data_IF_154153149138
#
_entry.id   IF_154153149138
#
_cell.length_a   1.000
_cell.length_b   1.000
_cell.length_c   1.000
_cell.angle_alpha   90.00
_cell.angle_beta   90.00
_cell.angle_gamma   90.00
#
_symmetry.space_group_name_H-M   'P 1'
#
loop_
_entity.id
_entity.type
_entity.pdbx_description
1 polymer ?
#
# COMPACT_ATOMS: atom_id res chain seq x y z
N UNK A 1 -19.27 20.74 17.81
CA UNK A 1 -17.83 20.29 16.38
C UNK A 1 -18.33 18.88 16.06
N UNK A 2 -18.89 18.86 14.48
CA UNK A 2 -19.11 17.40 13.75
C UNK A 2 -16.96 17.07 14.10
N UNK A 3 -16.52 16.21 14.35
CA UNK A 3 -14.81 15.52 13.96
C UNK A 3 -14.75 16.01 12.35
N UNK A 4 -13.78 16.51 12.09
CA UNK A 4 -13.31 16.47 10.83
C UNK A 4 -12.60 15.03 10.25
N UNK A 5 -13.30 14.79 8.74
CA UNK A 5 -12.67 13.67 8.34
C UNK A 5 -11.27 13.46 8.33
N UNK A 6 -10.77 14.54 8.45
CA UNK A 6 -9.15 14.38 9.00
C UNK A 6 -8.54 13.95 10.24
N UNK A 7 -9.54 13.55 11.21
CA UNK A 7 -9.50 13.26 12.30
C UNK A 7 -9.53 11.27 12.05
N UNK A 8 -10.10 11.39 11.08
CA UNK A 8 -10.16 9.95 11.01
C UNK A 8 -9.05 8.56 11.30
N UNK A 9 -9.04 7.72 12.08
CA UNK A 9 -7.51 7.23 12.43
C UNK A 9 -7.10 6.24 11.76
N UNK A 10 -8.13 5.65 10.65
CA UNK A 10 -7.51 4.80 9.35
C UNK A 10 -6.59 5.88 8.62
N UNK A 11 -7.32 6.54 8.55
CA UNK A 11 -6.31 7.74 7.15
C UNK A 11 -4.85 8.01 7.50
N UNK A 12 -4.39 7.97 9.14
CA UNK A 12 -3.15 8.41 9.70
C UNK A 12 -2.31 7.20 9.78
N UNK A 13 -3.36 5.47 10.46
CA UNK A 13 -2.89 4.51 10.18
C UNK A 13 -1.81 3.83 8.95
N UNK A 14 -2.49 4.26 7.69
CA UNK A 14 -1.95 3.78 6.69
C UNK A 14 -1.34 4.63 6.00
N UNK A 15 -1.26 5.87 6.57
CA UNK A 15 0.02 7.42 6.45
C UNK A 15 1.28 7.39 6.83
N UNK A 16 0.77 6.53 8.51
CA UNK A 16 2.05 6.40 9.03
C UNK A 16 2.57 5.22 8.61
N UNK A 17 2.30 3.79 7.86
CA UNK A 17 2.68 2.82 6.95
C UNK A 17 3.71 3.30 6.36
N UNK A 18 3.88 4.26 5.43
CA UNK A 18 5.11 5.02 4.66
C UNK A 18 6.37 4.90 5.31
N UNK A 19 6.47 4.87 6.88
CA UNK A 19 7.85 4.82 7.82
C UNK A 19 8.28 3.10 7.23
N UNK A 20 7.31 2.24 6.79
CA UNK A 20 7.73 0.73 6.17
C UNK A 20 8.31 1.15 4.85
N UNK A 21 8.16 1.76 4.06
CA UNK A 21 8.87 2.02 2.97
C UNK A 21 10.49 1.68 2.82
N UNK A 22 10.75 2.58 3.55
CA UNK A 22 12.52 2.38 3.87
C UNK A 22 12.94 1.54 4.10
N UNK A 23 12.40 1.00 5.25
CA UNK A 23 12.98 -0.59 5.77
C UNK A 23 12.99 -1.52 4.53
N UNK A 24 11.46 -1.66 4.39
CA UNK A 24 11.75 -2.79 3.23
C UNK A 24 12.48 -2.35 2.27
N UNK A 25 13.07 -1.24 1.37
CA UNK A 25 14.23 -0.83 0.69
C UNK A 25 15.53 -1.03 0.77
N UNK A 26 15.64 -0.96 2.03
CA UNK A 26 16.88 -1.53 2.92
C UNK A 26 16.90 -3.25 2.92
N UNK A 27 15.99 -4.12 3.17
CA UNK A 27 15.79 -4.96 3.23
C UNK A 27 16.36 -5.55 1.77
N UNK A 28 15.59 -5.22 0.81
CA UNK A 28 15.99 -5.12 -0.48
C UNK A 28 17.14 -4.82 -0.82
N UNK A 29 17.91 -4.18 -0.42
CA UNK A 29 19.45 -3.94 -0.99
C UNK A 29 20.51 -4.88 -0.78
N UNK A 30 19.96 -4.87 0.85
CA UNK A 30 21.18 -6.09 1.50
C UNK A 30 20.82 -7.60 1.01
N UNK A 31 19.32 -8.02 0.62
CA UNK A 31 19.19 -9.03 -0.27
C UNK A 31 19.99 -9.34 -1.68
N UNK A 32 19.51 -8.07 -2.36
CA UNK A 32 20.41 -7.67 -3.32
C UNK A 32 21.88 -8.40 -3.93
N UNK A 33 22.68 -7.35 -2.74
CA UNK A 33 24.02 -7.28 -2.25
C UNK A 33 24.75 -8.93 -1.66
N UNK A 34 23.51 -9.52 -1.64
CA UNK A 34 23.57 -11.31 -1.28
C UNK A 34 24.44 -11.96 -2.15
N UNK A 35 25.41 -11.79 -3.07
CA UNK A 35 26.17 -13.02 -4.12
C UNK A 35 25.82 -11.82 -5.30
N UNK A 36 27.00 -12.60 -6.34
CA UNK A 36 26.38 -12.38 -7.59
C UNK A 36 25.20 -12.75 -8.25
N UNK A 37 24.30 -12.00 -9.66
CA UNK A 37 23.61 -12.73 -10.19
C UNK A 37 23.67 -13.55 -10.69
N UNK A 38 22.56 -14.78 -10.62
CA UNK A 38 22.26 -16.14 -11.07
C UNK A 38 22.01 -16.26 -12.11
N UNK A 39 21.75 -14.98 -12.86
CA UNK A 39 21.17 -15.27 -14.46
C UNK A 39 21.28 -13.51 -14.61
N UNK A 40 21.15 -13.81 -15.95
CA UNK A 40 21.70 -12.09 -16.85
C UNK A 40 20.69 -10.96 -16.04
N UNK A 41 21.67 -10.17 -15.56
CA UNK A 41 20.83 -8.73 -14.63
C UNK A 41 19.53 -7.98 -15.25
N UNK A 42 19.01 -8.35 -16.71
CA UNK A 42 17.84 -7.86 -17.16
C UNK A 42 16.34 -8.65 -16.56
N UNK A 43 17.19 -10.21 -16.69
CA UNK A 43 16.15 -10.96 -15.99
C UNK A 43 15.75 -11.17 -14.48
N UNK A 44 16.90 -11.05 -13.96
CA UNK A 44 16.29 -10.86 -12.09
C UNK A 44 15.64 -9.95 -12.17
N UNK A 45 16.06 -8.27 -12.18
CA UNK A 45 15.56 -7.06 -12.76
C UNK A 45 14.11 -7.36 -12.88
N UNK A 46 13.89 -8.07 -13.85
CA UNK A 46 12.29 -7.95 -14.60
C UNK A 46 11.55 -8.83 -13.38
N UNK A 47 12.07 -10.01 -12.99
CA UNK A 47 11.65 -10.60 -12.01
C UNK A 47 11.04 -10.23 -10.72
N UNK A 48 12.09 -9.51 -10.12
CA UNK A 48 11.81 -8.42 -8.64
C UNK A 48 11.00 -7.74 -9.30
N UNK A 49 10.80 -6.84 -10.32
CA UNK A 49 10.16 -5.70 -10.62
C UNK A 49 8.82 -6.43 -11.07
N UNK A 50 8.37 -7.52 -11.53
CA UNK A 50 6.83 -8.37 -12.13
C UNK A 50 6.44 -8.61 -10.46
N UNK A 51 7.47 -9.06 -9.84
CA UNK A 51 6.66 -9.70 -8.43
C UNK A 51 6.17 -8.51 -7.53
N UNK A 52 7.35 -7.39 -7.20
CA UNK A 52 6.85 -6.20 -6.43
C UNK A 52 5.99 -5.18 -7.22
N UNK A 53 5.82 -5.41 -8.84
CA UNK A 53 5.16 -4.27 -9.31
C UNK A 53 3.39 -4.89 -9.45
N UNK A 54 3.76 -5.92 -10.75
CA UNK A 54 1.94 -6.49 -10.60
C UNK A 54 1.10 -6.82 -10.12
N UNK A 55 1.57 -7.59 -8.53
CA UNK A 55 0.12 -7.73 -7.34
C UNK A 55 -0.14 -6.62 -7.46
N UNK A 56 0.31 -5.21 -7.05
CA UNK A 56 0.22 -4.09 -6.42
C UNK A 56 -1.10 -3.34 -7.75
N UNK A 57 -0.47 -3.37 -8.57
CA UNK A 57 -0.32 -2.38 -9.37
C UNK A 57 -2.21 -3.26 -10.57
N UNK A 58 -2.37 -4.63 -10.42
CA UNK A 58 -3.19 -4.98 -10.52
C UNK A 58 -4.83 -4.49 -9.65
N UNK A 59 -4.16 -4.96 -8.30
CA UNK A 59 -5.12 -4.65 -7.44
C UNK A 59 -5.55 -2.80 -6.86
N UNK A 60 -4.67 -1.99 -7.09
CA UNK A 60 -5.08 -0.69 -7.45
C UNK A 60 -5.60 -0.70 -8.61
N UNK A 61 -5.67 -1.25 -9.39
CA UNK A 61 -6.69 -0.86 -10.98
C UNK A 61 -7.99 -1.56 -10.80
N UNK A 62 -8.31 -2.45 -10.59
CA UNK A 62 -9.29 -3.19 -10.54
C UNK A 62 -10.16 -3.32 -8.88
N UNK A 63 -9.72 -3.04 -8.04
CA UNK A 63 -10.51 -3.31 -6.34
C UNK A 63 -9.43 -2.77 -5.92
N UNK A 64 -9.09 -1.17 -5.50
CA UNK A 64 -8.64 -0.73 -4.66
C UNK A 64 -8.78 -1.01 -3.33
N UNK A 65 -7.41 -0.87 -2.62
CA UNK A 65 -7.49 -1.36 -1.21
C UNK A 65 -8.38 -0.65 0.04
N UNK A 66 -9.41 -1.30 0.18
CA UNK A 66 -10.04 -0.85 1.69
C UNK A 66 -8.97 -0.20 2.43
N UNK A 67 -9.21 1.01 2.69
CA UNK A 67 -8.70 1.24 3.80
C UNK A 67 -8.98 1.12 5.70
N UNK A 68 -10.31 0.63 5.48
CA UNK A 68 -10.85 0.42 6.77
C UNK A 68 -10.63 -1.14 7.42
N UNK A 69 -8.88 -1.30 6.80
CA UNK A 69 -8.18 -2.75 7.00
C UNK A 69 -7.05 -2.66 8.25
N UNK A 70 -6.46 -3.21 9.09
CA UNK A 70 -5.64 -3.10 9.66
C UNK A 70 -5.10 -4.80 10.12
N UNK A 71 -3.57 -4.22 9.36
CA UNK A 71 -3.15 -5.69 9.17
C UNK A 71 -3.98 -7.11 9.04
N UNK A 72 -4.50 -7.95 9.61
CA UNK A 72 -5.52 -9.11 9.12
C UNK A 72 -6.63 -8.74 9.61
N UNK A 73 -7.03 -7.25 10.06
CA UNK A 73 -8.83 -7.21 10.40
C UNK A 73 -8.90 -5.64 9.50
N UNK A 74 -10.51 -6.37 9.46
CA UNK A 74 -10.85 -5.80 8.38
C UNK A 74 -12.59 -5.21 8.87
N UNK A 75 -12.61 -3.86 8.64
CA UNK A 75 -14.45 -3.38 9.26
C UNK A 75 -15.18 -3.93 8.08
N UNK A 76 -16.07 -4.60 8.52
CA UNK A 76 -17.56 -4.78 7.83
C UNK A 76 -18.07 -3.56 7.35
N UNK A 77 -18.32 -3.90 5.93
CA UNK A 77 -19.12 -2.74 5.23
C UNK A 77 -20.47 -2.00 5.70
N UNK A 78 -21.22 -2.97 6.51
CA UNK A 78 -22.47 -2.67 7.41
C UNK A 78 -22.40 -1.97 8.14
N UNK A 79 -21.04 -1.66 9.11
CA UNK A 79 -20.94 -1.18 10.20
C UNK A 79 -20.06 0.33 10.06
N UNK A 80 -19.61 0.63 8.65
CA UNK A 80 -18.88 1.65 8.26
C UNK A 80 -19.90 3.10 8.26
N UNK A 81 -19.56 3.70 8.84
CA UNK A 81 -19.98 5.29 8.91
C UNK A 81 -20.94 5.87 7.55
N UNK A 82 -21.41 7.02 7.43
CA UNK A 82 -21.41 7.53 6.23
C UNK A 82 -20.44 8.26 5.54
N UNK A 83 -19.70 8.94 6.75
CA UNK A 83 -18.00 9.80 7.06
C UNK A 83 -17.27 8.69 6.01
N UNK A 84 -16.99 7.53 6.35
CA UNK A 84 -16.31 6.62 6.22
C UNK A 84 -16.33 5.76 4.51
N UNK A 85 -18.01 6.07 4.28
CA UNK A 85 -17.98 5.50 2.89
C UNK A 85 -17.86 6.57 2.08
N UNK A 86 -18.28 7.89 2.49
CA UNK A 86 -17.56 9.16 1.75
C UNK A 86 -16.04 9.53 1.39
N UNK A 87 -15.15 8.70 2.15
CA UNK A 87 -13.79 8.19 2.19
C UNK A 87 -13.73 7.37 1.31
N UNK A 88 -14.20 6.25 0.93
CA UNK A 88 -14.29 5.11 -0.07
C UNK A 88 -14.57 5.97 -0.86
N UNK A 89 -15.33 6.71 -1.46
CA UNK A 89 -15.59 7.53 -2.92
C UNK A 89 -14.37 8.19 -3.27
N UNK A 90 -13.54 8.77 -2.33
CA UNK A 90 -12.68 9.32 -2.76
C UNK A 90 -11.69 8.59 -3.43
N UNK A 91 -11.18 7.55 -2.64
CA UNK A 91 -10.33 6.46 -3.24
C UNK A 91 -10.64 5.71 -4.61
N UNK A 92 -11.77 6.17 -5.21
CA UNK A 92 -12.45 5.72 -6.65
C UNK A 92 -12.37 6.41 -7.41
N UNK A 93 -12.13 8.06 -7.43
CA UNK A 93 -11.43 9.43 -8.19
C UNK A 93 -10.79 9.26 -9.24
N UNK A 94 -10.47 9.43 -10.32
CA UNK A 94 -9.78 9.30 -11.55
C UNK A 94 -8.54 9.78 -11.01
N UNK A 95 -8.35 10.98 -9.87
CA UNK A 95 -6.88 11.61 -9.59
C UNK A 95 -6.32 10.75 -9.29
N UNK A 96 -6.91 9.11 -8.43
CA UNK A 96 -5.91 8.30 -7.36
C UNK A 96 -5.24 7.20 -8.72
N UNK A 97 -6.12 7.22 -9.57
CA UNK A 97 -5.60 6.50 -10.48
C UNK A 97 -4.04 6.96 -11.17
N UNK A 98 -4.29 8.64 -11.33
CA UNK A 98 -2.72 8.96 -11.63
C UNK A 98 -1.83 8.35 -10.78
N UNK A 99 -2.00 7.94 -9.31
CA UNK A 99 -1.24 7.97 -8.48
C UNK A 99 -0.94 6.53 -8.68
N UNK A 100 -1.52 5.32 -8.76
CA UNK A 100 -1.86 4.04 -9.29
C UNK A 100 -0.55 3.92 -10.13
N UNK A 101 -0.95 4.60 -11.35
CA UNK A 101 0.48 4.73 -12.85
C UNK A 101 1.70 5.11 -12.36
N UNK A 102 1.91 6.23 -11.74
CA UNK A 102 3.09 7.38 -11.18
C UNK A 102 3.84 6.08 -10.40
N UNK A 103 3.01 5.67 -9.27
CA UNK A 103 3.69 5.28 -8.57
C UNK A 103 4.96 4.10 -8.84
N UNK A 104 4.00 3.23 -9.61
CA UNK A 104 5.17 2.20 -10.35
C UNK A 104 5.98 2.11 -10.99
N UNK A 105 6.11 3.63 -11.98
CA UNK A 105 7.29 4.39 -12.52
C UNK A 105 8.06 3.80 -11.82
N UNK A 106 7.37 5.26 -10.84
CA UNK A 106 8.82 5.96 -9.59
C UNK A 106 9.79 4.77 -9.13
N UNK A 107 8.60 3.94 -9.24
CA UNK A 107 9.43 2.44 -8.33
C UNK A 107 10.45 1.78 -8.75
N UNK A 108 10.32 1.55 -10.00
CA UNK A 108 11.09 0.83 -11.34
C UNK A 108 12.07 1.28 -11.22
N UNK A 109 12.12 3.26 -11.44
CA UNK A 109 13.14 4.15 -11.09
C UNK A 109 14.66 3.39 -9.82
N UNK A 110 13.58 3.43 -8.64
CA UNK A 110 14.30 3.27 -7.46
C UNK A 110 14.75 2.04 -7.00
N UNK A 111 14.21 0.60 -7.93
CA UNK A 111 14.67 -0.29 -7.70
C UNK A 111 16.17 -0.51 -8.77
N UNK A 112 16.05 0.46 -9.80
CA UNK A 112 16.94 -0.07 -10.81
C UNK A 112 18.57 1.01 -10.06
N UNK A 113 17.96 1.99 -9.37
CA UNK A 113 18.98 2.75 -8.62
C UNK A 113 19.59 1.88 -7.67
N UNK A 114 18.58 1.09 -6.51
CA UNK A 114 19.39 -0.24 -5.48
C UNK A 114 19.80 -1.25 -6.03
N UNK A 115 19.59 -1.53 -7.49
CA UNK A 115 20.13 -2.68 -8.04
C UNK A 115 21.60 -2.27 -8.24
N UNK A 116 21.75 -1.14 -9.39
CA UNK A 116 23.00 -0.46 -9.14
C UNK A 116 23.75 -0.63 -8.20
N UNK A 117 23.64 -0.16 -6.73
CA UNK A 117 24.21 0.25 -5.56
C UNK A 117 24.41 -1.07 -5.17
N UNK A 118 23.76 -2.23 -5.30
CA UNK A 118 23.89 -3.42 -4.07
C UNK A 118 25.34 -3.99 -4.14
N UNK A 119 26.49 -3.64 -5.29
CA UNK A 119 27.77 -4.38 -5.38
C UNK A 119 28.75 -3.39 -4.60
N UNK A 120 28.06 -2.45 -4.00
CA UNK A 120 28.50 -1.37 -2.78
C UNK A 120 28.15 -1.72 -1.82
N UNK A 121 27.40 -2.45 -1.58
CA UNK A 121 26.81 -3.19 0.13
C UNK A 121 27.08 -4.56 0.21
N UNK A 122 28.48 -4.83 -0.70
CA UNK A 122 28.61 -6.50 -1.06
C UNK A 122 29.63 -7.11 0.33
N UNK A 123 29.54 -5.93 1.46
CA UNK A 123 30.40 -6.99 2.73
C UNK A 123 29.60 -6.34 3.83
N UNK A 124 28.17 -6.00 3.27
CA UNK A 124 27.65 -5.95 4.76
C UNK A 124 26.28 -7.28 4.84
N UNK A 125 25.41 -7.66 3.78
CA UNK A 125 25.04 -8.68 4.59
C UNK A 125 25.50 -9.76 5.53
N UNK A 126 24.92 -10.26 6.06
CA UNK A 126 25.02 -11.82 6.69
C UNK A 126 24.75 -12.98 6.42
N UNK A 127 24.54 -13.02 5.17
CA UNK A 127 24.24 -14.09 4.10
C UNK A 127 25.05 -14.38 3.38
N UNK A 128 25.44 -15.99 3.27
CA UNK A 128 26.71 -16.58 2.17
C UNK A 128 26.20 -16.33 0.86
N UNK A 129 26.54 -16.15 0.03
CA UNK A 129 26.47 -16.64 -1.02
C UNK A 129 26.19 -17.28 -2.27
N UNK A 130 25.68 -18.46 -1.09
CA UNK A 130 25.51 -19.70 -1.60
C UNK A 130 23.29 -19.79 -1.54
N UNK A 131 23.04 -18.80 -0.48
CA UNK A 131 21.79 -18.64 -0.35
C UNK A 131 21.03 -17.46 -1.18
N UNK A 132 21.69 -17.50 -2.40
CA UNK A 132 21.26 -16.53 -3.87
C UNK A 132 19.93 -16.34 -3.71
N UNK A 133 19.57 -18.03 -4.57
CA UNK A 133 18.17 -18.00 -4.30
C UNK A 133 16.91 -17.45 -3.44
N UNK A 134 17.13 -17.62 -1.95
CA UNK A 134 16.41 -17.03 -1.17
C UNK A 134 16.33 -15.72 -1.07
N UNK A 135 17.45 -15.15 -1.24
CA UNK A 135 17.88 -13.74 -1.17
C UNK A 135 17.17 -13.36 -2.55
N UNK A 136 17.04 -13.85 -3.26
CA UNK A 136 16.06 -13.33 -4.68
C UNK A 136 14.77 -13.45 -4.33
N UNK A 137 14.12 -14.49 -3.11
CA UNK A 137 12.69 -14.41 -3.33
C UNK A 137 12.64 -12.91 -2.20
N UNK A 138 13.54 -13.36 -1.26
CA UNK A 138 12.99 -12.19 -0.45
C UNK A 138 13.36 -10.72 -1.04
N UNK A 139 14.08 -10.16 -1.87
CA UNK A 139 14.29 -9.16 -2.51
C UNK A 139 12.95 -9.31 -3.40
N UNK A 140 12.47 -10.12 -3.68
CA UNK A 140 10.81 -9.70 -4.86
C UNK A 140 9.61 -9.29 -3.26
N UNK A 141 9.33 -10.27 -2.73
CA UNK A 141 8.68 -10.03 -1.26
C UNK A 141 8.93 -8.50 -0.78
N UNK A 142 9.94 -7.80 -0.55
CA UNK A 142 10.50 -6.96 0.04
C UNK A 142 10.63 -5.77 -0.92
N UNK A 143 10.55 -5.71 -2.47
CA UNK A 143 9.95 -4.83 -3.09
C UNK A 143 8.55 -4.81 -3.44
N UNK A 144 8.17 -5.86 -3.24
CA UNK A 144 6.12 -6.09 -3.13
C UNK A 144 5.82 -4.97 -2.09
N UNK A 145 6.44 -5.36 -1.32
CA UNK A 145 6.14 -4.52 0.51
C UNK A 145 6.23 -3.25 0.49
N UNK A 146 7.77 -2.88 0.16
CA UNK A 146 7.73 -1.35 -0.27
C UNK A 146 7.01 -0.98 -1.24
N UNK A 147 6.33 -1.20 -2.51
CA UNK A 147 5.20 -1.06 -3.30
C UNK A 147 3.80 -0.81 -2.46
N UNK A 148 3.72 -1.71 -1.68
CA UNK A 148 2.25 -1.94 -1.22
C UNK A 148 2.33 -0.52 0.26
N UNK A 149 3.66 -0.46 1.10
CA UNK A 149 3.50 0.41 1.89
C UNK A 149 4.05 1.88 1.13
N UNK A 150 4.20 2.37 0.08
CA UNK A 150 4.07 3.85 -0.72
C UNK A 150 3.14 3.84 -1.62
N UNK A 151 2.34 3.04 -2.03
CA UNK A 151 1.02 3.07 -2.39
C UNK A 151 0.00 3.60 -1.82
N UNK A 152 -0.03 2.61 -0.68
CA UNK A 152 -1.39 2.78 0.04
C UNK A 152 -1.25 4.10 0.54
N UNK A 153 0.05 4.86 1.49
CA UNK A 153 0.10 6.10 1.89
C UNK A 153 -0.35 7.23 1.02
N UNK A 154 0.29 6.76 -0.43
CA UNK A 154 0.35 7.62 -1.20
C UNK A 154 -1.49 8.30 -2.04
N UNK A 155 -2.40 7.11 -1.54
CA UNK A 155 -3.85 7.25 -1.99
C UNK A 155 -3.81 7.64 -0.68
N UNK A 156 -3.32 7.64 0.52
CA UNK A 156 -4.21 8.31 2.03
C UNK A 156 -4.02 9.78 1.64
N UNK A 157 -3.11 10.28 1.26
CA UNK A 157 -2.10 11.72 1.05
C UNK A 157 -3.23 12.03 -0.16
N UNK A 158 -3.70 11.28 -1.24
CA UNK A 158 -4.45 12.01 -1.85
C UNK A 158 -6.01 12.59 -1.23
N UNK A 159 -6.49 11.56 -0.73
CA UNK A 159 -7.38 11.58 0.65
C UNK A 159 -7.64 12.94 1.57
N UNK A 160 -6.35 12.95 2.03
CA UNK A 160 -6.21 14.15 3.22
C UNK A 160 -6.29 15.72 2.66
N UNK A 161 -5.38 15.25 0.94
CA UNK A 161 -5.49 16.47 -0.04
C UNK A 161 -6.71 17.37 -0.06
N UNK A 162 -7.65 16.47 -0.58
CA UNK A 162 -9.07 17.00 -0.43
C UNK A 162 -9.90 17.95 0.53
N UNK A 163 -10.29 19.00 0.25
CA UNK A 163 -10.66 20.26 0.65
C UNK A 163 -12.22 19.95 1.54
N UNK A 164 -12.63 20.45 3.35
CA UNK A 164 -13.70 20.17 3.88
C UNK A 164 -14.75 20.48 2.87
N UNK A 165 -14.72 21.66 2.14
CA UNK A 165 -16.09 21.95 1.48
C UNK A 165 -16.48 20.92 0.36
N UNK A 166 -15.51 20.34 0.03
CA UNK A 166 -15.02 19.41 -1.40
C UNK A 166 -15.92 17.81 -0.75
N UNK A 167 -15.46 17.62 0.37
CA UNK A 167 -15.56 16.73 0.84
C UNK A 167 -17.08 16.61 1.32
N UNK A 168 -17.79 17.48 2.19
CA UNK A 168 -19.17 17.90 2.39
C UNK A 168 -19.87 17.49 1.35
N UNK A 169 -19.72 17.35 0.11
CA UNK A 169 -20.83 17.57 -1.12
C UNK A 169 -20.19 16.07 -1.84
N UNK A 170 -19.44 15.22 -1.25
CA UNK A 170 -19.41 13.84 -1.57
C UNK A 170 -20.40 13.31 -0.88
N UNK A 171 -21.11 12.01 -1.84
CA UNK A 171 -22.14 11.30 -1.79
C UNK A 171 -21.30 9.79 -1.35
N UNK A 172 -22.17 9.20 -0.09
CA UNK A 172 -21.48 7.71 0.58
C UNK A 172 -21.32 7.06 -0.52
N UNK A 173 -20.11 6.71 -0.77
CA UNK A 173 -20.54 4.65 -1.19
C UNK A 173 -21.33 3.85 -0.61
N UNK A 174 -22.43 3.41 -1.96
CA UNK A 174 -23.02 2.08 -1.54
C UNK A 174 -22.56 1.20 -0.92
N UNK A 175 -22.80 0.46 0.23
CA UNK A 175 -22.58 -0.19 1.09
C UNK A 175 -22.29 -1.78 0.34
N UNK A 176 -23.15 -2.48 -0.58
CA UNK A 176 -23.80 -3.14 -0.99
C UNK A 176 -22.47 -3.41 -2.22
N UNK A 177 -22.01 -2.68 -2.72
CA UNK A 177 -20.73 -2.09 -3.47
C UNK A 177 -19.62 -2.40 -3.09
N UNK A 178 -19.11 -2.46 -1.90
CA UNK A 178 -17.87 -2.58 -1.02
C UNK A 178 -17.06 -3.53 -1.41
N UNK A 179 -17.88 -4.80 -1.33
CA UNK A 179 -16.93 -5.90 -1.23
C UNK A 179 -16.83 -6.26 -2.82
N UNK A 180 -17.65 -5.73 -3.60
CA UNK A 180 -17.23 -5.59 -5.38
C UNK A 180 -16.12 -4.97 -5.82
N UNK A 181 -15.90 -3.68 -4.97
CA UNK A 181 -15.16 -3.02 -5.64
C UNK A 181 -14.08 -2.29 -5.19
N UNK A 182 -13.87 -2.84 -3.97
CA UNK A 182 -12.63 -2.61 -3.17
C UNK A 182 -12.08 -4.30 -2.80
N UNK A 183 -10.82 -4.38 -2.42
CA UNK A 183 -10.13 -5.28 -1.72
C UNK A 183 -10.17 -5.43 -0.20
N UNK A 184 -10.85 -6.12 0.33
CA UNK A 184 -10.71 -6.38 1.64
C UNK A 184 -10.06 -7.55 2.36
N UNK A 185 -8.99 -6.75 2.58
CA UNK A 185 -7.84 -8.06 3.31
C UNK A 185 -8.46 -8.03 4.98
N UNK A 186 -8.04 -9.45 5.04
CA UNK A 186 -8.37 -10.06 6.26
C UNK A 186 -9.52 -10.59 6.86
N UNK A 187 -9.63 -10.80 8.27
CA UNK A 187 -10.88 -11.06 8.64
C UNK A 187 -11.82 -10.11 8.69
N UNK A 188 -12.97 -9.87 8.69
CA UNK A 188 -14.18 -8.82 8.82
C UNK A 188 -14.51 -9.03 10.15
N UNK A 189 -14.71 -8.32 10.84
CA UNK A 189 -15.02 -7.55 12.31
C UNK A 189 -16.16 -6.71 12.54
N UNK A 190 -16.66 -6.03 13.45
CA UNK A 190 -17.69 -5.34 13.76
C UNK A 190 -17.07 -4.05 14.18
N UNK A 191 -15.42 -4.50 14.91
CA UNK A 191 -15.05 -3.44 15.82
C UNK A 191 -13.78 -3.60 15.56
N UNK A 192 -12.19 -2.76 15.42
CA UNK A 192 -10.97 -2.98 15.70
C UNK A 192 -10.83 -2.46 16.86
N UNK A 193 -10.20 -2.90 18.21
CA UNK A 193 -10.21 -1.95 19.22
C UNK A 193 -8.50 -1.34 19.57
N UNK A 194 -8.60 -0.41 19.65
CA UNK A 194 -8.92 0.68 20.38
C UNK A 194 -10.17 1.45 19.53
N UNK A 195 -9.93 1.44 18.56
CA UNK A 195 -10.11 2.39 17.36
C UNK A 195 -11.82 2.39 17.57
N UNK A 196 -12.40 3.60 18.41
CA UNK A 196 -13.83 4.26 18.45
C UNK A 196 -13.90 4.54 17.09
N UNK A 197 -15.22 3.47 16.57
CA UNK A 197 -16.45 4.05 15.78
C UNK A 197 -16.74 5.37 15.96
N UNK A 198 -16.76 6.60 15.31
CA UNK A 198 -17.95 7.83 15.52
C UNK A 198 -19.12 6.78 15.46
N UNK A 199 -20.48 7.39 16.17
CA UNK A 199 -21.39 7.18 16.44
C UNK A 199 -22.47 6.73 14.94
N UNK A 200 -23.02 6.26 14.76
CA UNK A 200 -23.38 5.83 13.58
C UNK A 200 -24.77 6.94 13.77
N UNK A 201 -25.01 7.82 13.00
CA UNK A 201 -26.23 9.00 12.73
C UNK A 201 -26.88 8.07 11.98
N UNK A 202 -27.94 7.73 12.85
CA UNK A 202 -29.02 7.10 11.66
C UNK A 202 -29.81 8.27 11.15
N UNK A 203 -29.63 9.39 9.86
CA UNK A 203 -30.07 10.11 9.25
C UNK A 203 -30.89 9.02 7.70
#
# INVERSE_FOLDING_TARGET
>A
MFPSFWSEPFLWIHLAGIAAFPIWLGILLLSLAAGEPLLPVWLEFSLIAIIGIAPILWMQLVKPFNIFCVLILALKPEVLTVEQRKILSLFKRPLEKVGTITAPLFLLLVLWKIYTLAPVAAEIPPLAPSWRIACLLVAGVAFLLSNLFFQIPLSVLGVLLTKESAFASIEPYPVEKIQDDFTIAGFQVDKILPIKSSPKTLS
#
